data_IF_908612737644
#
_entry.id   IF_908612737644
#
_cell.length_a   1.000
_cell.length_b   1.000
_cell.length_c   1.000
_cell.angle_alpha   90.00
_cell.angle_beta   90.00
_cell.angle_gamma   90.00
#
_symmetry.space_group_name_H-M   'P 1'
#
loop_
_entity.id
_entity.type
_entity.pdbx_description
1 polymer ?
#
# COMPACT_ATOMS: atom_id res chain seq x y z
N UNK A 1 1.53 -18.81 13.21
CA UNK A 1 0.59 -17.40 13.27
C UNK A 1 0.74 -16.27 14.44
N UNK A 2 0.44 -14.76 14.18
CA UNK A 2 0.71 -13.84 15.31
C UNK A 2 -0.46 -14.65 16.05
N UNK A 3 -0.20 -14.49 17.68
CA UNK A 3 -1.59 -14.94 18.23
C UNK A 3 -2.00 -13.97 19.25
N UNK A 4 -2.17 -12.50 18.41
CA UNK A 4 -2.51 -11.23 18.18
C UNK A 4 -3.26 -10.95 17.45
N UNK A 5 -4.81 -10.07 17.23
CA UNK A 5 -5.29 -8.92 16.29
C UNK A 5 -4.28 -8.37 15.57
N UNK A 6 -3.88 -8.14 13.83
CA UNK A 6 -2.93 -7.71 12.90
C UNK A 6 -4.03 -6.15 12.72
N UNK A 7 -2.73 -5.38 12.15
CA UNK A 7 -3.94 -4.42 11.19
C UNK A 7 -3.11 -4.58 9.88
N UNK A 8 -3.79 -4.81 9.00
CA UNK A 8 -3.53 -4.89 7.34
C UNK A 8 -3.47 -3.53 6.46
N UNK A 9 -2.83 -3.03 6.74
CA UNK A 9 -2.30 -1.71 5.64
C UNK A 9 -2.75 -1.62 4.38
N UNK A 10 -3.03 -3.17 3.53
CA UNK A 10 -3.26 -2.60 2.44
C UNK A 10 -4.17 -3.97 1.78
N UNK A 11 -5.29 -2.79 1.27
CA UNK A 11 -6.61 -3.86 1.02
C UNK A 11 -7.42 -2.86 0.22
N UNK A 12 -7.70 -4.09 -1.04
CA UNK A 12 -8.96 -3.30 -2.25
C UNK A 12 -10.00 -3.83 -2.11
N UNK A 13 -11.13 -2.89 -2.14
CA UNK A 13 -12.44 -2.86 -1.73
C UNK A 13 -13.05 -2.27 -3.07
N UNK A 14 -13.75 -3.01 -3.93
CA UNK A 14 -14.38 -2.75 -5.17
C UNK A 14 -15.59 -3.63 -5.29
N UNK A 15 -16.61 -2.50 -6.15
CA UNK A 15 -18.00 -3.17 -6.68
C UNK A 15 -17.83 -2.65 -8.29
N UNK A 16 -17.98 -4.06 -8.94
CA UNK A 16 -18.00 -3.53 -10.35
C UNK A 16 -19.11 -3.23 -10.87
N UNK A 17 -20.43 -3.90 -9.97
CA UNK A 17 -21.96 -3.20 -10.38
C UNK A 17 -21.99 -1.96 -10.21
N UNK A 18 -21.14 -0.83 -9.26
CA UNK A 18 -21.22 0.12 -9.56
C UNK A 18 -20.16 1.31 -9.94
N UNK A 19 -19.11 0.73 -10.01
CA UNK A 19 -18.02 1.31 -10.88
C UNK A 19 -17.17 0.69 -12.07
N UNK A 20 -16.53 1.46 -12.74
CA UNK A 20 -15.38 0.44 -13.92
C UNK A 20 -14.36 0.74 -13.14
N UNK A 21 -13.65 -0.21 -13.36
CA UNK A 21 -11.94 -0.09 -13.24
C UNK A 21 -11.67 -1.20 -13.98
N UNK A 22 -10.69 -0.28 -15.45
CA UNK A 22 -10.32 -0.47 -16.78
C UNK A 22 -9.63 -1.30 -16.65
N UNK A 23 -8.59 -1.79 -15.58
CA UNK A 23 -7.64 -2.83 -15.16
C UNK A 23 -8.04 -3.79 -14.97
N UNK A 24 -8.95 -4.00 -14.85
CA UNK A 24 -9.68 -5.54 -14.18
C UNK A 24 -9.88 -6.27 -15.71
N UNK A 25 -10.02 -5.53 -17.30
CA UNK A 25 -10.20 -6.10 -18.05
C UNK A 25 -8.99 -7.50 -18.62
N UNK A 26 -7.74 -7.01 -18.03
CA UNK A 26 -6.55 -7.75 -17.96
C UNK A 26 -6.45 -8.88 -17.16
N UNK A 27 -7.20 -8.70 -16.48
CA UNK A 27 -7.18 -9.48 -14.90
C UNK A 27 -8.45 -10.64 -14.58
N UNK A 28 -8.97 -10.95 -15.65
CA UNK A 28 -10.25 -11.78 -15.70
C UNK A 28 -10.38 -12.64 -14.14
N UNK A 29 -9.74 -12.92 -13.51
CA UNK A 29 -10.25 -13.79 -12.00
C UNK A 29 -10.25 -12.94 -11.05
N UNK A 30 -10.02 -11.45 -11.02
CA UNK A 30 -10.35 -10.33 -10.28
C UNK A 30 -11.69 -9.49 -10.54
N UNK A 31 -12.45 -10.11 -11.83
CA UNK A 31 -13.11 -9.13 -12.47
C UNK A 31 -14.55 -9.37 -11.58
N UNK A 32 -14.27 -9.22 -10.58
CA UNK A 32 -16.20 -9.03 -9.60
C UNK A 32 -15.96 -8.36 -8.37
N UNK A 33 -17.15 -7.70 -7.70
CA UNK A 33 -17.06 -7.20 -6.60
C UNK A 33 -16.58 -8.05 -5.84
N UNK A 34 -15.67 -7.14 -4.49
CA UNK A 34 -14.53 -7.71 -3.35
C UNK A 34 -15.56 -6.91 -2.80
N UNK A 35 -15.55 -7.02 -1.33
CA UNK A 35 -16.41 -6.43 0.04
C UNK A 35 -15.76 -7.01 1.05
N UNK A 36 -16.35 -6.46 2.00
CA UNK A 36 -15.73 -6.99 3.56
C UNK A 36 -16.31 -8.18 3.83
N UNK A 37 -17.36 -8.48 3.40
CA UNK A 37 -17.69 -10.04 3.66
C UNK A 37 -16.70 -10.95 2.32
N UNK A 38 -16.25 -10.67 1.80
CA UNK A 38 -15.43 -11.61 0.69
C UNK A 38 -13.97 -11.62 1.58
N UNK A 39 -13.28 -10.33 1.65
CA UNK A 39 -12.13 -10.36 3.12
C UNK A 39 -12.72 -11.08 4.15
N UNK A 40 -13.55 -11.29 4.85
CA UNK A 40 -13.87 -11.83 6.04
C UNK A 40 -13.46 -13.17 5.22
N UNK A 41 -14.42 -14.24 4.41
CA UNK A 41 -14.03 -15.46 4.21
C UNK A 41 -12.48 -15.74 3.86
N UNK A 42 -12.02 -15.01 2.62
CA UNK A 42 -10.44 -14.65 2.57
C UNK A 42 -9.82 -15.05 3.55
N UNK A 43 -9.35 -13.93 4.55
CA UNK A 43 -8.24 -13.81 5.90
C UNK A 43 -9.15 -15.43 6.54
N UNK A 44 -9.74 -15.71 6.76
CA UNK A 44 -10.26 -17.42 7.41
C UNK A 44 -10.15 -17.07 8.77
N UNK A 45 -9.27 -17.73 9.38
CA UNK A 45 -8.85 -17.45 11.11
C UNK A 45 -7.83 -16.39 11.12
N UNK A 46 -7.33 -16.01 10.45
CA UNK A 46 -6.23 -14.74 10.91
C UNK A 46 -7.16 -13.29 11.73
N UNK A 47 -6.71 -13.21 12.97
CA UNK A 47 -7.90 -11.97 13.52
C UNK A 47 -7.04 -11.01 12.70
N UNK A 48 -7.88 -10.01 12.25
CA UNK A 48 -8.29 -8.57 11.66
C UNK A 48 -8.57 -7.47 12.50
N UNK A 49 -7.56 -6.90 13.32
CA UNK A 49 -8.43 -5.83 14.59
C UNK A 49 -8.61 -4.45 12.87
N UNK A 50 -7.62 -3.95 12.40
CA UNK A 50 -8.17 -2.71 11.01
C UNK A 50 -7.56 -3.16 10.02
N UNK A 51 -8.22 -2.92 9.12
CA UNK A 51 -7.80 -2.13 7.65
C UNK A 51 -7.39 -1.16 6.89
N UNK A 52 -6.54 -0.95 6.16
CA UNK A 52 -6.42 0.33 5.67
C UNK A 52 -6.91 0.27 3.92
N UNK A 53 -8.11 0.76 3.25
CA UNK A 53 -7.51 0.72 1.71
C UNK A 53 -7.43 1.44 0.89
N UNK A 54 -6.83 0.53 0.23
CA UNK A 54 -6.00 2.05 -1.07
C UNK A 54 -6.79 1.73 -1.95
N UNK A 55 -7.22 3.03 -2.95
CA UNK A 55 -7.51 3.27 -4.16
C UNK A 55 -6.98 1.97 -4.93
N UNK A 56 -8.30 1.81 -5.92
CA UNK A 56 -8.01 0.44 -7.22
C UNK A 56 -7.80 0.92 -8.21
N UNK A 57 -7.36 2.27 -8.40
CA UNK A 57 -7.12 2.24 -10.12
C UNK A 57 -8.81 2.88 -10.84
N UNK A 58 -9.30 3.35 -9.91
CA UNK A 58 -10.98 3.81 -10.41
C UNK A 58 -10.86 4.41 -11.66
N UNK A 59 -11.97 4.48 -12.81
CA UNK A 59 -11.38 5.03 -14.31
C UNK A 59 -11.88 7.03 -13.88
N UNK A 60 -10.82 7.13 -14.74
CA UNK A 60 -10.67 8.84 -14.30
C UNK A 60 -12.08 9.29 -14.25
N UNK A 61 -11.83 10.67 -13.05
CA UNK A 61 -13.14 11.48 -12.45
C UNK A 61 -13.85 10.40 -11.91
N UNK A 62 -13.87 9.33 -10.93
CA UNK A 62 -14.66 8.69 -10.22
C UNK A 62 -14.25 8.87 -8.79
N UNK A 63 -12.84 9.32 -8.57
CA UNK A 63 -11.91 9.39 -7.16
C UNK A 63 -12.98 10.09 -6.40
N UNK A 64 -13.55 10.86 -5.99
CA UNK A 64 -14.57 11.27 -4.95
C UNK A 64 -15.58 10.23 -4.90
N UNK A 65 -16.12 9.80 -5.50
CA UNK A 65 -17.31 8.62 -5.32
C UNK A 65 -16.74 7.34 -5.30
N UNK A 66 -15.61 6.94 -5.60
CA UNK A 66 -14.92 5.80 -4.58
C UNK A 66 -14.23 6.31 -3.15
N UNK A 67 -14.12 7.07 -3.12
CA UNK A 67 -14.17 7.80 -1.49
C UNK A 67 -15.14 7.55 -0.46
N UNK A 68 -16.70 8.09 -1.38
CA UNK A 68 -17.58 7.99 -0.64
C UNK A 68 -18.11 7.10 -0.34
N UNK A 69 -17.78 6.20 -1.39
CA UNK A 69 -18.20 4.50 -1.42
C UNK A 69 -17.36 3.68 -0.32
N UNK A 70 -16.44 3.99 -0.14
CA UNK A 70 -15.45 3.28 0.72
C UNK A 70 -15.84 3.89 2.24
N UNK A 71 -16.21 5.29 2.43
CA UNK A 71 -16.51 5.51 3.38
C UNK A 71 -17.98 4.87 4.14
N UNK A 72 -18.66 5.05 2.75
CA UNK A 72 -20.40 4.40 3.13
C UNK A 72 -19.86 3.07 3.98
N UNK A 73 -18.32 1.97 3.48
CA UNK A 73 -18.12 0.88 4.45
C UNK A 73 -17.89 1.32 5.51
N UNK A 74 -16.78 1.98 5.79
CA UNK A 74 -16.35 2.14 6.99
C UNK A 74 -17.41 3.20 7.89
N UNK A 75 -18.66 3.07 7.78
CA UNK A 75 -19.49 3.66 8.41
C UNK A 75 -20.44 2.58 9.07
N UNK A 76 -20.49 1.19 7.96
CA UNK A 76 -20.95 0.11 8.46
C UNK A 76 -19.70 -0.80 8.79
N UNK A 77 -18.35 -0.80 8.97
CA UNK A 77 -17.57 -1.87 9.70
C UNK A 77 -16.36 -1.14 10.26
N UNK A 78 -16.26 -0.90 11.61
CA UNK A 78 -15.09 0.39 12.26
C UNK A 78 -13.68 -0.61 12.04
N UNK A 79 -13.86 -1.78 11.36
CA UNK A 79 -12.49 -1.99 11.06
C UNK A 79 -11.64 -1.89 10.00
N UNK A 80 -12.74 -0.96 9.12
CA UNK A 80 -12.38 0.17 7.84
C UNK A 80 -11.66 1.07 8.31
N UNK A 81 -10.61 1.22 9.25
CA UNK A 81 -9.72 2.40 9.88
C UNK A 81 -9.24 3.33 9.49
N UNK A 82 -8.78 3.10 7.70
CA UNK A 82 -8.21 4.14 7.27
C UNK A 82 -8.36 4.12 5.41
N UNK A 83 -8.42 5.00 4.70
CA UNK A 83 -8.24 5.07 3.85
C UNK A 83 -7.46 6.08 2.83
N UNK A 84 -6.88 5.14 2.15
CA UNK A 84 -5.71 6.09 1.30
C UNK A 84 -6.82 6.22 -0.19
N UNK A 85 -7.15 7.37 -0.59
CA UNK A 85 -7.75 7.53 -1.87
C UNK A 85 -6.87 8.25 -3.22
N UNK A 86 -7.68 8.69 -4.07
CA UNK A 86 -6.96 9.14 -5.21
C UNK A 86 -6.74 10.46 -5.60
N UNK A 87 -6.19 11.04 -5.72
CA UNK A 87 -6.25 12.68 -5.87
C UNK A 87 -5.06 12.70 -7.29
N UNK A 88 -6.07 14.08 -8.33
CA UNK A 88 -5.22 13.81 -9.10
C UNK A 88 -4.11 15.29 -9.36
N UNK A 89 -3.18 14.91 -8.72
CA UNK A 89 -1.76 15.56 -7.79
C UNK A 89 -1.13 16.08 -9.24
N UNK A 90 -1.68 16.02 -10.45
CA UNK A 90 -1.00 16.51 -11.78
C UNK A 90 -1.43 17.66 -11.99
N UNK A 91 -2.49 18.00 -11.09
CA UNK A 91 -3.23 19.94 -11.00
C UNK A 91 -2.46 20.48 -10.55
N UNK A 92 -1.60 20.11 -9.53
CA UNK A 92 -0.58 20.89 -9.10
C UNK A 92 -1.59 21.39 -7.98
N UNK A 93 -1.10 23.05 -7.26
CA UNK A 93 -1.95 24.01 -6.56
C UNK A 93 -3.44 23.51 -6.73
N UNK A 94 -3.83 23.64 -8.09
CA UNK A 94 -5.38 23.34 -8.07
C UNK A 94 -6.13 21.70 -7.81
N UNK A 95 -5.19 20.86 -7.18
CA UNK A 95 -5.68 19.87 -6.63
C UNK A 95 -6.29 20.14 -5.05
N UNK A 96 -6.03 21.61 -4.98
CA UNK A 96 -6.31 21.39 -3.19
C UNK A 96 -7.98 21.27 -2.80
N UNK A 97 -8.62 21.56 -4.19
CA UNK A 97 -10.44 21.44 -4.00
C UNK A 97 -10.93 19.89 -4.09
N UNK A 98 -9.74 18.97 -4.75
CA UNK A 98 -9.78 17.54 -4.49
C UNK A 98 -9.39 17.12 -3.12
N UNK A 99 -8.63 17.65 -2.45
CA UNK A 99 -7.79 17.75 -1.15
C UNK A 99 -9.29 17.83 -0.60
N UNK A 100 -9.40 18.64 0.14
CA UNK A 100 -10.70 19.42 0.36
C UNK A 100 -11.97 18.46 0.40
N UNK A 101 -12.29 18.68 -0.43
CA UNK A 101 -13.63 17.53 -0.57
C UNK A 101 -13.22 16.32 -0.29
N UNK A 102 -12.21 15.44 -0.40
CA UNK A 102 -11.69 14.15 0.35
C UNK A 102 -11.59 14.44 1.95
N UNK A 103 -11.25 15.24 1.74
CA UNK A 103 -11.12 15.49 4.11
C UNK A 103 -12.28 15.32 4.88
N UNK A 104 -13.96 15.49 3.98
CA UNK A 104 -15.19 15.18 4.47
C UNK A 104 -15.12 13.73 5.15
N UNK A 105 -14.33 12.89 4.59
CA UNK A 105 -13.93 11.43 5.09
C UNK A 105 -13.34 11.38 6.32
N UNK A 106 -14.17 10.94 7.18
CA UNK A 106 -13.98 10.45 8.80
C UNK A 106 -12.24 9.24 8.49
N UNK A 107 -12.40 8.52 7.36
CA UNK A 107 -11.57 7.15 6.97
C UNK A 107 -10.26 8.21 6.38
N UNK A 108 -10.59 8.85 5.73
CA UNK A 108 -8.83 9.42 4.88
C UNK A 108 -7.98 9.58 6.00
N UNK A 109 -6.66 9.46 5.28
CA UNK A 109 -5.56 8.75 6.01
C UNK A 109 -4.24 9.06 5.08
N UNK A 110 -4.76 8.90 3.38
CA UNK A 110 -3.44 9.21 2.54
C UNK A 110 -4.25 9.73 1.03
N UNK A 111 -2.97 9.92 0.31
CA UNK A 111 -3.51 10.08 -1.31
C UNK A 111 -2.47 8.73 -1.88
N UNK A 112 -2.90 8.40 -2.88
CA UNK A 112 -2.20 6.95 -3.74
C UNK A 112 -2.02 8.04 -4.75
N UNK A 113 -1.07 7.89 -5.75
CA UNK A 113 -1.00 7.66 -7.08
C UNK A 113 -0.30 6.45 -7.47
N UNK A 114 -0.67 5.71 -8.69
CA UNK A 114 0.02 4.83 -8.99
C UNK A 114 0.73 5.33 -10.05
N UNK A 115 2.39 5.08 -9.97
CA UNK A 115 3.37 5.72 -11.05
C UNK A 115 3.78 4.40 -11.68
N UNK A 116 3.31 3.45 -11.66
CA UNK A 116 3.56 2.14 -11.98
C UNK A 116 2.69 1.74 -13.40
N UNK A 117 1.95 2.37 -13.67
CA UNK A 117 1.28 2.46 -14.94
C UNK A 117 1.63 3.33 -16.14
N UNK A 118 1.84 4.72 -15.55
CA UNK A 118 2.57 5.55 -16.54
C UNK A 118 3.66 4.90 -17.33
N UNK A 119 3.31 6.07 -18.58
CA UNK A 119 4.72 5.59 -19.58
C UNK A 119 5.93 6.38 -19.30
N UNK A 120 5.60 7.80 -19.09
CA UNK A 120 6.67 8.02 -18.31
C UNK A 120 6.63 8.54 -16.46
N UNK A 121 6.96 7.54 -15.40
CA UNK A 121 7.38 7.91 -14.25
C UNK A 121 7.90 8.91 -13.63
N UNK A 122 8.57 9.85 -14.51
CA UNK A 122 9.32 10.85 -14.22
C UNK A 122 8.22 12.01 -13.61
N UNK A 123 7.22 12.01 -14.28
CA UNK A 123 5.87 12.98 -14.33
C UNK A 123 5.73 12.89 -12.60
N UNK A 124 6.42 12.35 -11.58
CA UNK A 124 6.28 12.17 -10.28
C UNK A 124 7.12 13.26 -9.32
N UNK A 125 8.24 13.79 -10.34
CA UNK A 125 9.19 14.49 -10.20
C UNK A 125 8.76 16.15 -10.51
N UNK A 126 7.70 16.10 -11.26
CA UNK A 126 8.02 17.77 -12.45
C UNK A 126 7.32 18.61 -10.99
N UNK A 127 7.46 20.07 -11.05
CA UNK A 127 7.41 20.95 -10.75
C UNK A 127 5.95 21.30 -10.23
N UNK A 128 4.72 20.56 -10.77
CA UNK A 128 3.32 20.42 -10.62
C UNK A 128 2.92 19.59 -9.64
N UNK A 129 3.49 18.40 -10.20
CA UNK A 129 3.29 16.86 -8.90
C UNK A 129 3.90 16.99 -7.36
N UNK A 130 5.52 17.95 -7.18
CA UNK A 130 5.51 18.19 -5.94
C UNK A 130 4.87 19.33 -5.38
N UNK A 131 4.53 20.46 -6.20
CA UNK A 131 3.30 21.26 -5.48
C UNK A 131 2.05 20.45 -5.14
N UNK A 132 1.50 19.98 -5.38
CA UNK A 132 0.59 19.15 -5.18
C UNK A 132 0.84 18.21 -3.67
N UNK A 133 2.10 17.27 -3.89
CA UNK A 133 2.51 16.41 -2.93
C UNK A 133 2.86 17.19 -1.30
N UNK A 134 3.35 18.53 -1.82
CA UNK A 134 3.56 19.51 -0.91
C UNK A 134 2.16 20.28 0.07
N UNK A 135 1.16 19.88 -0.24
CA UNK A 135 -0.30 20.60 0.06
C UNK A 135 -0.22 19.21 1.22
N UNK A 136 -0.02 17.52 0.98
CA UNK A 136 -1.11 16.83 1.69
C UNK A 136 -0.64 16.81 3.60
N UNK A 137 0.71 17.68 3.69
CA UNK A 137 0.70 17.63 5.29
C UNK A 137 -0.47 18.88 6.03
N UNK A 138 -0.59 19.86 5.43
CA UNK A 138 -1.58 20.54 5.26
C UNK A 138 -3.16 20.21 5.76
N UNK A 139 -3.26 19.32 4.97
CA UNK A 139 -4.29 18.17 5.63
C UNK A 139 -4.34 17.05 5.78
N UNK A 140 -3.24 16.82 6.90
CA UNK A 140 -2.90 15.47 7.74
C UNK A 140 -2.83 13.90 7.26
N UNK A 141 -2.29 14.29 5.77
CA UNK A 141 -2.52 13.48 4.25
C UNK A 141 -1.17 12.54 4.31
N UNK A 142 -0.79 11.55 4.13
CA UNK A 142 0.62 10.83 4.10
C UNK A 142 0.48 10.71 2.34
N UNK A 143 1.60 9.88 1.45
CA UNK A 143 1.45 9.86 -0.11
C UNK A 143 2.05 8.27 0.05
N UNK A 144 1.12 7.15 -0.27
CA UNK A 144 1.26 5.98 -0.80
C UNK A 144 2.56 6.15 -2.19
N UNK A 145 3.70 5.68 -2.21
CA UNK A 145 4.13 5.39 -3.56
C UNK A 145 3.99 4.08 -4.17
N UNK A 146 3.30 3.93 -5.43
CA UNK A 146 3.40 2.53 -5.57
C UNK A 146 3.60 2.54 -6.88
N UNK A 147 5.32 2.27 -7.21
CA UNK A 147 6.37 2.48 -8.45
C UNK A 147 6.80 0.46 -8.26
N UNK A 148 7.34 0.77 -10.03
CA UNK A 148 8.03 -0.73 -9.81
C UNK A 148 9.73 -0.48 -9.71
N UNK A 149 10.45 -1.62 -9.66
CA UNK A 149 11.77 -1.19 -9.46
C UNK A 149 12.18 -0.79 -10.33
N UNK A 150 11.95 -0.36 -11.95
CA UNK A 150 12.86 0.05 -12.90
C UNK A 150 12.59 0.99 -12.60
N UNK A 151 11.65 2.05 -12.03
CA UNK A 151 10.63 4.22 -11.52
C UNK A 151 11.78 3.70 -10.09
N UNK A 152 11.85 3.01 -9.52
CA UNK A 152 11.97 3.62 -7.85
C UNK A 152 13.05 4.64 -7.94
N UNK A 153 13.91 4.73 -8.60
CA UNK A 153 14.62 6.27 -8.48
C UNK A 153 13.57 7.00 -8.39
N UNK A 154 12.59 7.22 -9.28
CA UNK A 154 11.56 8.81 -9.40
C UNK A 154 10.82 8.76 -8.26
N UNK A 155 10.43 7.41 -7.57
CA UNK A 155 9.80 7.48 -6.29
C UNK A 155 10.80 8.02 -4.68
N UNK A 156 12.23 7.19 -4.73
CA UNK A 156 13.23 7.94 -4.14
C UNK A 156 13.07 9.52 -4.35
N UNK A 157 13.43 10.13 -5.59
CA UNK A 157 13.44 11.64 -5.53
C UNK A 157 12.15 12.38 -5.35
N UNK A 158 11.44 12.17 -5.55
CA UNK A 158 9.99 12.19 -5.16
C UNK A 158 10.07 12.76 -3.25
N UNK A 159 10.43 11.66 -2.64
CA UNK A 159 10.39 11.78 -1.54
C UNK A 159 11.51 12.61 -0.60
N UNK A 160 12.88 12.76 -1.51
CA UNK A 160 14.02 13.77 -1.13
C UNK A 160 12.81 15.21 -1.45
N UNK A 161 12.39 15.61 -2.33
CA UNK A 161 12.25 16.86 -2.66
C UNK A 161 10.48 17.01 -1.98
N UNK A 162 10.56 16.20 -0.59
CA UNK A 162 9.22 16.37 0.10
C UNK A 162 9.44 15.92 1.43
N UNK A 163 10.80 16.43 2.12
CA UNK A 163 10.93 16.24 3.31
C UNK A 163 10.05 15.90 4.71
N UNK A 164 8.96 16.64 4.05
CA UNK A 164 7.66 17.12 5.48
C UNK A 164 6.67 16.54 5.13
N UNK A 165 6.55 15.65 3.82
CA UNK A 165 5.28 14.93 3.32
C UNK A 165 5.93 13.44 4.39
N UNK A 166 4.99 12.35 4.81
CA UNK A 166 5.57 11.36 5.40
C UNK A 166 4.98 10.36 3.64
N UNK A 167 5.71 9.55 3.43
CA UNK A 167 6.30 8.66 2.59
C UNK A 167 5.95 7.26 2.89
N UNK A 168 4.82 6.62 1.88
CA UNK A 168 5.05 5.13 2.29
C UNK A 168 4.81 4.13 1.06
N UNK A 169 6.61 3.66 0.88
CA UNK A 169 6.82 2.67 -0.19
C UNK A 169 5.83 1.64 -0.22
N UNK A 170 5.01 1.41 -0.75
CA UNK A 170 3.99 0.12 -1.72
C UNK A 170 5.06 -0.82 -2.09
N UNK A 171 4.74 -2.28 -1.45
CA UNK A 171 5.16 -3.34 -1.96
C UNK A 171 6.56 -3.76 -2.04
N UNK A 172 7.20 -3.02 -1.51
CA UNK A 172 8.59 -3.22 -0.95
C UNK A 172 9.22 -2.39 -2.28
N UNK A 173 8.32 -1.89 -3.12
CA UNK A 173 9.21 -0.90 -4.17
C UNK A 173 9.32 -1.96 -5.46
N UNK A 174 8.33 -2.82 -5.10
CA UNK A 174 7.99 -4.05 -6.62
C UNK A 174 9.84 -4.48 -7.36
N UNK A 175 9.99 -5.26 -6.30
CA UNK A 175 11.34 -6.26 -6.97
C UNK A 175 10.95 -6.99 -8.14
N UNK A 176 12.09 -7.04 -9.09
CA UNK A 176 11.70 -8.09 -9.58
C UNK A 176 12.08 -9.27 -9.71
N UNK A 177 11.29 -10.17 -8.41
CA UNK A 177 11.51 -11.73 -8.12
C UNK A 177 11.53 -12.52 -9.07
N UNK A 178 10.28 -12.43 -10.54
CA UNK A 178 10.24 -13.49 -10.63
C UNK A 178 11.61 -13.55 -12.05
N UNK A 179 12.53 -12.46 -11.99
CA UNK A 179 13.89 -12.75 -12.59
C UNK A 179 14.83 -12.82 -11.58
N UNK A 180 14.71 -13.09 -10.92
CA UNK A 180 15.83 -13.03 -9.50
C UNK A 180 16.91 -11.99 -9.21
N UNK A 181 15.76 -10.58 -9.39
CA UNK A 181 16.57 -8.72 -10.10
C UNK A 181 16.99 -8.72 -8.32
N UNK A 182 18.31 -8.06 -8.23
CA UNK A 182 18.45 -7.91 -6.41
C UNK A 182 18.85 -6.38 -6.66
N UNK A 183 19.59 -5.72 -8.02
CA UNK A 183 19.56 -4.13 -8.54
C UNK A 183 19.66 -3.87 -9.49
N UNK A 184 19.51 -2.78 -9.35
CA UNK A 184 19.83 -1.66 -8.29
C UNK A 184 18.75 -1.73 -7.68
N UNK A 185 17.40 -2.87 -7.11
CA UNK A 185 16.39 -2.56 -5.92
C UNK A 185 17.21 -2.44 -4.84
N UNK A 186 18.03 -2.99 -4.38
CA UNK A 186 18.67 -3.42 -2.89
C UNK A 186 19.03 -1.96 -2.42
N UNK A 187 20.01 -1.64 -3.57
CA UNK A 187 20.54 -0.18 -3.30
C UNK A 187 20.23 1.01 -2.81
N UNK A 188 18.99 1.20 -4.14
CA UNK A 188 17.83 1.89 -3.82
C UNK A 188 16.94 1.86 -2.29
N UNK A 189 16.45 0.55 -2.54
CA UNK A 189 15.93 0.81 -0.78
C UNK A 189 16.80 1.10 0.45
N UNK A 190 17.87 0.68 0.86
CA UNK A 190 18.67 1.38 1.32
C UNK A 190 18.78 3.15 1.60
N UNK A 191 18.64 3.59 0.03
CA UNK A 191 18.71 5.13 -0.49
C UNK A 191 17.42 5.64 0.31
N UNK A 192 16.11 4.76 0.34
CA UNK A 192 14.78 5.24 1.02
C UNK A 192 15.22 4.88 2.29
N UNK A 193 15.46 3.84 2.94
CA UNK A 193 15.35 3.55 4.44
C UNK A 193 16.30 4.73 5.02
N UNK A 194 17.27 5.33 4.25
CA UNK A 194 17.74 6.73 5.12
C UNK A 194 17.08 7.51 4.88
N UNK A 195 15.75 7.92 4.38
CA UNK A 195 14.86 9.26 4.55
C UNK A 195 14.04 8.79 5.57
N UNK A 196 14.04 9.46 6.93
CA UNK A 196 13.32 9.16 7.92
C UNK A 196 11.91 9.68 7.37
N UNK A 197 11.35 10.18 6.71
CA UNK A 197 10.02 10.22 6.48
C UNK A 197 9.41 8.97 5.46
N UNK A 198 10.35 8.09 5.39
CA UNK A 198 9.39 7.01 4.12
C UNK A 198 9.75 5.82 5.80
N UNK A 199 8.32 5.25 4.87
CA UNK A 199 8.24 3.95 5.91
C UNK A 199 7.58 3.15 4.95
N UNK A 200 8.03 1.50 4.67
CA UNK A 200 7.83 0.52 3.99
C UNK A 200 6.64 -0.53 3.99
N UNK A 201 5.48 -0.90 3.19
CA UNK A 201 4.74 -1.73 3.56
C UNK A 201 5.49 -2.81 2.84
N UNK A 202 5.89 -4.11 3.75
CA UNK A 202 5.63 -5.84 2.90
C UNK A 202 4.03 -6.11 3.21
N UNK A 203 3.98 -5.88 1.53
CA UNK A 203 2.99 -6.43 1.15
C UNK A 203 3.14 -6.79 -0.68
N UNK A 204 2.19 -7.46 -1.61
CA UNK A 204 2.27 -7.57 -2.55
C UNK A 204 3.75 -8.31 -3.18
N UNK A 205 4.20 -8.88 -2.49
CA UNK A 205 5.59 -9.34 -2.43
C UNK A 205 5.61 -10.39 -3.39
N UNK A 206 4.67 -11.37 -3.20
CA UNK A 206 4.78 -12.77 -3.57
C UNK A 206 4.09 -12.56 -5.54
N UNK A 207 3.67 -11.61 -5.71
CA UNK A 207 2.82 -11.36 -6.87
C UNK A 207 3.92 -10.32 -7.86
N UNK A 208 4.79 -10.12 -7.54
CA UNK A 208 5.72 -10.04 -8.48
C UNK A 208 6.94 -11.44 -8.43
N UNK A 209 7.02 -12.44 -8.21
CA UNK A 209 7.50 -13.30 -8.27
C UNK A 209 6.55 -14.67 -9.58
N UNK A 210 6.85 -15.12 -9.80
CA UNK A 210 6.23 -16.04 -11.09
C UNK A 210 5.07 -17.19 -10.32
N UNK A 211 3.87 -16.43 -10.69
CA UNK A 211 2.48 -16.70 -10.33
C UNK A 211 2.26 -17.94 -9.91
N UNK A 212 2.86 -18.50 -11.26
CA UNK A 212 2.11 -20.26 -10.91
C UNK A 212 3.70 -21.14 -10.26
N UNK A 213 4.95 -20.64 -10.35
CA UNK A 213 5.80 -21.38 -9.41
C UNK A 213 6.67 -20.81 -8.38
N UNK A 214 6.04 -19.81 -7.98
CA UNK A 214 6.91 -19.21 -6.81
C UNK A 214 7.15 -20.10 -5.70
N UNK A 215 8.13 -19.91 -5.01
CA UNK A 215 8.66 -20.75 -3.80
C UNK A 215 9.39 -19.70 -2.48
N UNK A 216 8.85 -20.14 -1.26
CA UNK A 216 9.22 -19.09 -0.29
C UNK A 216 10.92 -18.38 -0.45
N UNK A 217 11.89 -19.91 -0.41
CA UNK A 217 13.32 -19.53 -0.89
C UNK A 217 13.10 -18.20 -1.45
N UNK A 218 12.87 -18.02 -2.38
CA UNK A 218 13.21 -16.87 -3.55
C UNK A 218 12.41 -15.40 -2.90
N UNK A 219 11.36 -15.56 -2.54
CA UNK A 219 10.42 -14.55 -1.27
C UNK A 219 11.53 -13.77 -0.42
N UNK A 220 12.06 -14.76 0.53
CA UNK A 220 12.34 -14.28 1.86
C UNK A 220 13.55 -13.14 2.25
N UNK A 221 14.17 -14.10 1.31
CA UNK A 221 15.66 -12.70 0.76
C UNK A 221 15.67 -11.30 0.28
N UNK A 222 14.09 -11.13 0.29
CA UNK A 222 13.85 -9.50 -0.50
C UNK A 222 12.83 -8.92 1.12
N UNK A 223 12.19 -9.59 1.37
CA UNK A 223 11.64 -9.31 2.68
C UNK A 223 12.42 -8.85 3.64
N UNK A 224 13.66 -9.71 3.68
CA UNK A 224 15.31 -9.45 5.04
C UNK A 224 15.66 -8.75 4.75
N UNK A 225 16.06 -8.28 3.27
CA UNK A 225 16.42 -6.82 3.05
C UNK A 225 15.47 -5.42 3.59
N UNK A 226 14.49 -5.40 3.28
CA UNK A 226 13.71 -4.71 3.44
C UNK A 226 13.51 -4.32 4.84
N UNK A 227 13.25 -5.26 5.84
CA UNK A 227 12.82 -5.11 7.35
C UNK A 227 14.81 -4.79 7.95
N UNK A 228 15.57 -5.07 7.52
CA UNK A 228 16.89 -4.99 8.16
C UNK A 228 17.29 -3.08 7.65
N UNK A 229 16.73 -3.10 6.38
CA UNK A 229 17.06 -1.60 5.57
C UNK A 229 16.45 -0.83 6.59
N UNK A 230 15.09 -0.73 6.90
CA UNK A 230 14.25 0.12 7.66
C UNK A 230 13.97 -0.04 8.86
N UNK A 231 14.27 -1.28 9.70
CA UNK A 231 14.00 -1.78 10.64
C UNK A 231 12.63 -1.62 11.18
N UNK A 232 11.80 -2.40 12.62
CA UNK A 232 10.89 -2.81 12.93
C UNK A 232 9.86 -1.47 13.18
N UNK A 233 10.49 -0.70 14.00
CA UNK A 233 9.64 0.59 13.51
C UNK A 233 9.30 1.45 11.98
N UNK A 234 9.48 1.00 10.91
CA UNK A 234 9.53 1.99 9.75
C UNK A 234 9.02 0.75 8.86
N UNK A 235 8.49 -0.33 9.21
CA UNK A 235 8.00 -1.56 8.44
C UNK A 235 6.09 -1.97 9.07
N UNK A 236 5.58 -2.07 7.69
CA UNK A 236 4.11 -2.67 8.40
C UNK A 236 3.98 -3.61 7.29
N UNK A 237 3.08 -4.83 8.12
CA UNK A 237 1.89 -5.78 6.97
C UNK A 237 0.95 -5.39 6.34
N UNK A 238 1.00 -5.73 5.03
CA UNK A 238 -0.12 -5.35 4.09
C UNK A 238 -0.51 -6.45 3.20
N UNK A 239 -1.76 -7.20 3.19
CA UNK A 239 -1.76 -8.17 2.37
C UNK A 239 -2.11 -8.22 0.83
N UNK A 240 -2.35 -6.96 0.77
CA UNK A 240 -2.08 -6.47 -1.02
C UNK A 240 -3.79 -7.49 -1.33
N UNK A 241 -4.83 -8.05 -0.73
CA UNK A 241 -5.63 -8.26 -1.05
C UNK A 241 -6.51 -7.33 -1.66
N UNK A 242 -7.34 -7.64 -2.60
CA UNK A 242 -7.67 -8.77 -3.11
C UNK A 242 -6.80 -9.29 -4.20
N UNK A 243 -5.38 -8.69 -4.34
CA UNK A 243 -4.90 -8.48 -5.55
C UNK A 243 -3.86 -9.85 -5.13
N UNK A 244 -3.52 -9.89 -4.30
CA UNK A 244 -2.90 -11.39 -3.95
C UNK A 244 -3.37 -12.75 -4.21
N UNK A 245 -4.87 -12.55 -4.31
CA UNK A 245 -5.35 -13.83 -4.47
C UNK A 245 -5.24 -14.41 -6.22
N UNK A 246 -3.94 -13.47 -6.97
CA UNK A 246 -3.27 -14.24 -8.39
C UNK A 246 -2.17 -15.40 -7.76
N UNK A 247 -1.47 -15.14 -6.63
CA UNK A 247 -0.89 -15.96 -6.49
C UNK A 247 -0.80 -17.05 -4.97
N UNK A 248 -1.36 -16.71 -4.14
CA UNK A 248 -1.95 -17.01 -3.05
C UNK A 248 -3.09 -16.84 -1.82
N UNK A 249 -3.67 -17.52 -0.88
CA UNK A 249 -4.95 -17.24 -0.53
C UNK A 249 -4.23 -16.11 0.81
N UNK A 250 -5.09 -15.60 1.23
CA UNK A 250 -4.72 -14.63 2.53
C UNK A 250 -3.93 -14.96 3.56
N UNK A 251 -4.19 -16.29 4.26
CA UNK A 251 -3.23 -16.95 5.11
C UNK A 251 -1.79 -17.02 4.63
N UNK A 252 -1.66 -17.27 3.96
CA UNK A 252 -0.66 -18.04 3.33
C UNK A 252 0.74 -16.79 3.59
N UNK A 253 0.32 -15.54 3.38
CA UNK A 253 1.99 -14.78 3.52
C UNK A 253 1.44 -14.17 4.75
N UNK A 254 0.70 -14.44 5.88
CA UNK A 254 0.84 -14.21 7.46
C UNK A 254 1.34 -15.65 7.94
N UNK A 255 1.13 -16.79 7.34
CA UNK A 255 1.79 -17.64 7.62
C UNK A 255 4.01 -17.61 7.09
N UNK A 256 4.00 -17.42 5.84
CA UNK A 256 5.63 -17.33 5.65
C UNK A 256 6.00 -15.99 6.45
N UNK A 257 5.73 -14.68 6.83
CA UNK A 257 5.76 -14.14 7.37
C UNK A 257 6.22 -14.13 8.93
N UNK A 258 5.23 -15.05 9.18
CA UNK A 258 5.71 -15.25 10.81
C UNK A 258 6.50 -16.17 11.20
N UNK A 259 6.62 -17.68 9.73
CA UNK A 259 8.10 -18.36 10.04
C UNK A 259 9.20 -17.81 9.85
N UNK A 260 9.35 -16.75 9.00
CA UNK A 260 10.78 -15.24 8.68
C UNK A 260 11.01 -14.71 9.73
N UNK A 261 9.98 -14.46 10.97
CA UNK A 261 10.02 -13.65 11.95
C UNK A 261 10.25 -14.70 13.47
N UNK A 262 10.53 -15.83 13.10
CA UNK A 262 11.49 -17.04 14.29
C UNK A 262 12.23 -16.28 14.86
N UNK A 263 12.49 -16.42 16.28
CA UNK A 263 13.05 -15.64 17.29
C UNK A 263 13.22 -14.14 17.01
N UNK A 264 12.15 -13.35 16.56
CA UNK A 264 11.96 -11.69 16.80
C UNK A 264 11.20 -11.75 18.11
N UNK A 265 11.38 -10.66 18.94
CA UNK A 265 10.57 -10.63 20.16
C UNK A 265 8.95 -10.29 19.69
N UNK A 266 8.14 -10.34 20.21
CA UNK A 266 6.65 -10.35 20.44
C UNK A 266 6.65 -8.22 20.30
N UNK A 267 7.39 -7.66 20.98
CA UNK A 267 7.65 -6.22 20.50
C UNK A 267 7.69 -5.94 19.40
N UNK A 268 8.75 -6.74 18.44
CA UNK A 268 9.25 -6.35 17.30
C UNK A 268 7.78 -6.59 16.01
N UNK A 269 7.62 -7.89 16.10
CA UNK A 269 6.23 -8.50 15.71
C UNK A 269 5.22 -8.09 15.74
N UNK A 270 5.10 -6.90 16.82
CA UNK A 270 3.26 -5.97 16.84
C UNK A 270 4.08 -5.11 16.33
N UNK A 271 4.98 -4.28 16.22
CA UNK A 271 6.01 -3.28 15.32
C UNK A 271 5.53 -3.41 13.59
N UNK A 272 5.62 -4.53 13.34
CA UNK A 272 5.29 -5.03 11.61
C UNK A 272 3.73 -5.49 11.32
N UNK A 273 3.20 -6.39 12.19
CA UNK A 273 1.95 -6.41 12.26
C UNK A 273 1.06 -5.62 12.76
N UNK A 274 1.08 -4.96 13.12
CA UNK A 274 -0.07 -3.64 14.20
C UNK A 274 0.61 -2.43 14.88
N UNK A 275 1.67 -1.96 14.93
CA UNK A 275 1.40 -0.62 15.81
C UNK A 275 2.16 0.22 14.69
N UNK A 276 3.25 -0.02 13.90
CA UNK A 276 3.63 0.76 12.78
C UNK A 276 2.84 1.27 11.88
N UNK A 277 1.72 0.45 11.45
CA UNK A 277 0.13 0.91 10.49
C UNK A 277 -0.49 1.91 11.75
N UNK A 278 -0.72 1.33 12.65
CA UNK A 278 -1.80 2.64 13.71
C UNK A 278 -1.14 3.98 13.83
N UNK A 279 0.41 4.06 13.88
CA UNK A 279 0.80 5.36 13.88
C UNK A 279 0.81 6.22 12.83
N UNK A 280 1.40 5.18 11.58
CA UNK A 280 1.54 6.38 10.31
C UNK A 280 0.32 6.38 9.76
N UNK A 281 -1.03 5.75 9.62
CA UNK A 281 -2.42 5.99 9.10
C UNK A 281 -2.78 6.78 10.60
N UNK A 282 -2.60 7.04 11.74
CA UNK A 282 -3.08 7.24 12.99
C UNK A 282 -4.16 6.51 12.87
N UNK A 283 -4.84 5.55 13.14
CA UNK A 283 -6.01 4.80 13.11
C UNK A 283 -5.87 4.27 14.72
N UNK A 284 -5.52 5.38 15.74
CA UNK A 284 -6.01 5.89 17.05
C UNK A 284 -7.35 6.12 17.18
N UNK A 285 -8.73 5.24 17.18
CA UNK A 285 -10.12 5.41 17.80
C UNK A 285 -10.22 4.46 18.24
#
# INVERSE_FOLDING_TARGET
MPNFAIVDSHVHLYDIERFRYGWLENVPSLKRTSLLGDFDRARGSVEVDKIVFAEVAIDPGLHLEEADFIQDLADNDDRLAGMVAHAPLEKGSAVEDDLVALTKHRALRGIRRLIETERDPSFCIEPRFLEAVRLLPKHGLSFDICVKHWALVYGLELARRCPEVTFILDHIGKPDIRHGLHEPWRSQIREMAALENVVCKVSGVITEADHARWNKHEIKPYIAHVIDAFGFDRVMYGSDWTVSNLTHPYPAFVELLDEMLEGTSEAEKRKLYRDTAIRVYRLQG
#
